data_IF_503008240242
#
_entry.id   IF_503008240242
#
_cell.length_a   1.000
_cell.length_b   1.000
_cell.length_c   1.000
_cell.angle_alpha   90.00
_cell.angle_beta   90.00
_cell.angle_gamma   90.00
#
_symmetry.space_group_name_H-M   'P 1'
#
loop_
_entity.id
_entity.type
_entity.pdbx_description
1 polymer ?
#
# COMPACT_ATOMS: atom_id res chain seq x y z
N UNK A 1 2.52 -19.81 -11.42
CA UNK A 1 3.18 -20.04 -9.89
C UNK A 1 2.83 -18.83 -9.16
N UNK A 2 2.15 -18.90 -8.31
CA UNK A 2 1.75 -17.84 -7.39
C UNK A 2 2.70 -17.49 -6.14
N UNK A 3 4.30 -18.16 -6.44
CA UNK A 3 5.25 -17.90 -5.52
C UNK A 3 5.48 -16.70 -4.81
N UNK A 4 6.01 -15.16 -5.84
CA UNK A 4 6.07 -14.30 -5.64
C UNK A 4 4.80 -13.29 -4.32
N UNK A 5 3.27 -13.72 -4.73
CA UNK A 5 2.41 -13.49 -4.17
C UNK A 5 2.45 -14.06 -2.15
N UNK A 6 2.81 -15.76 -2.22
CA UNK A 6 2.52 -15.97 -0.97
C UNK A 6 3.74 -15.38 -0.04
N UNK A 7 5.14 -15.44 -1.13
CA UNK A 7 6.09 -14.93 -0.63
C UNK A 7 6.12 -13.29 0.45
N UNK A 8 5.27 -12.22 -0.72
CA UNK A 8 4.86 -11.20 -0.37
C UNK A 8 4.00 -11.09 1.18
N UNK A 9 2.47 -11.90 0.56
CA UNK A 9 1.64 -12.57 2.19
C UNK A 9 2.34 -12.31 3.11
N UNK A 10 3.29 -13.90 3.10
CA UNK A 10 4.01 -14.04 4.24
C UNK A 10 4.59 -13.22 5.18
N UNK A 11 5.58 -11.84 4.17
CA UNK A 11 6.09 -10.85 4.59
C UNK A 11 5.20 -9.77 5.35
N UNK A 12 4.09 -9.44 4.79
CA UNK A 12 2.88 -8.71 5.12
C UNK A 12 2.61 -9.32 6.33
N UNK A 13 2.00 -10.41 6.80
CA UNK A 13 1.90 -10.87 7.85
C UNK A 13 2.41 -10.38 9.10
N UNK A 14 3.65 -10.89 8.65
CA UNK A 14 4.77 -10.92 9.47
C UNK A 14 5.31 -9.02 10.05
N UNK A 15 4.95 -8.11 9.00
CA UNK A 15 4.90 -7.23 9.34
C UNK A 15 3.76 -6.61 10.06
N UNK A 16 2.85 -6.87 9.74
CA UNK A 16 1.14 -6.64 10.78
C UNK A 16 2.04 -7.09 12.26
N UNK A 17 1.76 -8.64 12.24
CA UNK A 17 2.66 -8.82 14.02
C UNK A 17 3.51 -8.10 14.42
N UNK A 18 4.36 -7.79 13.57
CA UNK A 18 5.47 -6.97 14.28
C UNK A 18 5.11 -5.56 14.46
N UNK A 19 4.18 -5.32 14.11
CA UNK A 19 3.34 -3.71 14.10
C UNK A 19 2.36 -3.67 15.35
N UNK A 20 1.42 -4.81 15.29
CA UNK A 20 0.96 -5.02 16.62
C UNK A 20 1.43 -5.24 17.65
N UNK A 21 2.40 -5.58 17.87
CA UNK A 21 3.55 -5.98 19.24
C UNK A 21 4.56 -4.53 19.58
N UNK A 22 4.86 -4.55 18.33
CA UNK A 22 5.83 -3.26 19.22
C UNK A 22 5.51 -1.76 18.68
N UNK A 23 4.56 -1.27 18.13
CA UNK A 23 3.76 -0.23 17.66
C UNK A 23 4.71 0.76 16.84
N UNK A 24 6.01 -0.12 16.11
CA UNK A 24 7.20 0.88 15.60
C UNK A 24 7.76 -0.24 14.69
N UNK A 25 6.91 0.14 13.47
CA UNK A 25 7.86 -0.39 12.26
C UNK A 25 8.85 0.50 11.67
N UNK A 26 10.25 0.04 11.64
CA UNK A 26 11.17 0.82 10.96
C UNK A 26 10.85 0.43 9.44
N UNK A 27 11.11 2.07 8.86
CA UNK A 27 10.75 2.20 7.23
C UNK A 27 11.76 1.18 6.33
N UNK A 28 12.67 0.41 6.94
CA UNK A 28 13.42 -0.27 6.26
C UNK A 28 12.88 -1.85 6.29
N UNK A 29 11.96 -2.56 6.98
CA UNK A 29 11.45 -3.36 6.71
C UNK A 29 10.42 -3.53 5.59
N UNK A 30 9.82 -2.28 5.41
CA UNK A 30 9.16 -2.23 3.96
C UNK A 30 9.90 -2.74 2.40
N UNK A 31 11.12 -1.94 3.05
CA UNK A 31 12.22 -2.06 2.22
C UNK A 31 12.32 -2.89 1.35
N UNK A 32 12.69 -4.13 2.15
CA UNK A 32 13.12 -5.21 1.66
C UNK A 32 11.77 -6.44 0.97
N UNK A 33 10.81 -6.44 0.61
CA UNK A 33 9.66 -6.47 0.02
C UNK A 33 10.08 -5.32 -1.54
N UNK A 34 10.38 -4.23 -1.62
CA UNK A 34 10.11 -2.95 -2.35
C UNK A 34 11.66 -3.46 -3.21
N UNK A 35 12.71 -3.91 -2.95
CA UNK A 35 13.59 -4.02 -3.51
C UNK A 35 13.47 -5.29 -4.64
N UNK A 36 12.88 -6.30 -4.43
CA UNK A 36 12.50 -7.30 -5.23
C UNK A 36 11.20 -7.17 -6.03
N UNK A 37 10.73 -6.62 -5.90
CA UNK A 37 9.68 -5.65 -6.43
C UNK A 37 10.13 -4.42 -7.67
N UNK A 38 10.66 -4.19 -7.49
CA UNK A 38 11.49 -2.92 -8.35
C UNK A 38 12.02 -4.00 -9.21
N UNK A 39 13.70 -4.64 -8.92
CA UNK A 39 13.83 -5.36 -9.75
C UNK A 39 13.28 -6.59 -10.50
N UNK A 40 11.85 -7.14 -10.35
CA UNK A 40 11.36 -8.01 -10.98
C UNK A 40 10.91 -6.88 -11.79
N UNK A 41 10.52 -5.80 -11.95
CA UNK A 41 9.51 -4.90 -12.70
C UNK A 41 10.60 -4.30 -13.94
N UNK A 42 11.65 -4.10 -13.58
CA UNK A 42 13.27 -3.22 -14.35
C UNK A 42 12.91 -4.57 -15.49
N UNK A 43 13.17 -6.13 -14.83
CA UNK A 43 13.26 -6.80 -15.77
C UNK A 43 12.17 -7.06 -17.18
N UNK A 44 10.68 -6.35 -16.58
CA UNK A 44 9.59 -6.19 -17.90
C UNK A 44 9.88 -5.05 -18.09
N UNK A 45 10.16 -4.04 -17.85
CA UNK A 45 10.20 -2.29 -18.23
C UNK A 45 11.15 -1.61 -17.46
N UNK A 46 12.40 -1.32 -18.01
CA UNK A 46 13.13 -1.05 -17.07
C UNK A 46 13.11 0.71 -16.61
N UNK A 47 12.57 1.38 -18.13
CA UNK A 47 11.83 2.41 -17.41
C UNK A 47 11.20 3.25 -16.61
N UNK A 48 10.10 2.24 -17.21
CA UNK A 48 9.14 1.93 -15.33
C UNK A 48 9.70 2.17 -14.01
N UNK A 49 10.42 0.93 -13.64
CA UNK A 49 10.97 1.01 -12.96
C UNK A 49 11.72 2.09 -12.23
N UNK A 50 12.84 2.60 -13.24
CA UNK A 50 13.60 3.56 -12.95
C UNK A 50 12.30 4.93 -12.38
N UNK A 51 11.38 5.17 -13.26
CA UNK A 51 10.78 6.31 -12.51
C UNK A 51 9.99 5.95 -11.49
N UNK A 52 9.57 4.76 -10.97
CA UNK A 52 9.12 4.39 -9.79
C UNK A 52 9.85 4.59 -8.42
N UNK A 53 11.22 3.90 -9.20
CA UNK A 53 12.20 4.35 -8.13
C UNK A 53 12.64 6.05 -7.63
N UNK A 54 12.63 6.75 -8.68
CA UNK A 54 13.02 8.63 -8.69
C UNK A 54 11.73 8.77 -8.22
N UNK A 55 10.44 8.17 -8.38
CA UNK A 55 9.25 8.76 -7.52
C UNK A 55 8.92 8.57 -5.70
N UNK A 56 10.07 7.46 -5.37
CA UNK A 56 10.21 7.19 -4.24
C UNK A 56 10.96 7.74 -3.66
N UNK A 57 12.26 7.99 -4.26
CA UNK A 57 13.44 8.57 -3.73
C UNK A 57 13.43 10.43 -3.59
N UNK A 58 12.00 10.41 -4.17
CA UNK A 58 11.53 12.23 -3.86
C UNK A 58 10.88 12.63 -3.27
N UNK A 59 10.54 11.40 -2.79
CA UNK A 59 9.62 11.54 -1.41
C UNK A 59 9.83 12.01 0.10
N UNK A 60 11.48 11.58 0.29
CA UNK A 60 12.36 11.87 0.98
C UNK A 60 12.94 13.09 0.89
N UNK A 61 13.00 13.80 -0.26
CA UNK A 61 13.63 14.95 -0.88
C UNK A 61 12.57 16.10 -0.63
N UNK A 62 10.99 15.20 -0.86
CA UNK A 62 9.94 16.36 0.38
C UNK A 62 9.51 17.05 1.15
N UNK A 63 10.72 16.61 1.97
CA UNK A 63 10.64 16.96 3.34
C UNK A 63 11.61 18.14 3.44
N UNK A 64 12.42 18.30 3.17
CA UNK A 64 13.38 19.97 2.27
C UNK A 64 12.59 20.66 1.87
N UNK A 65 12.19 20.33 0.75
CA UNK A 65 11.57 21.30 -0.59
C UNK A 65 10.12 21.03 -1.31
N UNK A 66 9.35 21.27 -0.68
CA UNK A 66 7.93 20.81 -0.77
C UNK A 66 7.57 21.07 -2.90
N UNK A 67 8.12 22.29 -3.04
CA UNK A 67 7.91 22.07 -4.57
C UNK A 67 9.15 21.08 -5.52
N UNK A 68 9.85 20.95 -5.24
CA UNK A 68 11.20 20.02 -5.71
C UNK A 68 10.47 18.48 -5.44
N UNK A 69 10.12 18.28 -4.27
CA UNK A 69 9.34 17.25 -3.98
C UNK A 69 8.72 16.85 -4.67
N UNK A 70 7.22 17.33 -4.83
CA UNK A 70 6.22 17.37 -5.73
C UNK A 70 6.29 17.05 -7.45
N UNK A 71 7.33 17.61 -7.74
CA UNK A 71 8.23 17.82 -9.54
C UNK A 71 8.34 16.44 -9.45
N UNK A 72 9.04 16.33 -8.33
CA UNK A 72 10.55 14.90 -8.43
C UNK A 72 9.23 13.72 -8.63
N UNK A 73 8.30 13.66 -7.05
CA UNK A 73 7.00 12.68 -7.31
C UNK A 73 5.87 12.39 -8.75
N UNK A 74 5.46 13.58 -8.90
CA UNK A 74 4.27 13.09 -9.77
C UNK A 74 4.74 13.33 -11.35
N UNK A 75 5.71 13.97 -11.96
CA UNK A 75 6.80 14.16 -12.98
C UNK A 75 6.74 12.30 -13.51
N UNK A 76 7.42 11.49 -12.61
CA UNK A 76 7.69 9.69 -13.29
C UNK A 76 6.77 9.42 -12.98
N UNK A 77 5.32 9.93 -11.89
CA UNK A 77 4.02 9.17 -12.18
C UNK A 77 3.61 9.40 -13.53
N UNK A 78 3.15 10.73 -14.18
CA UNK A 78 3.19 10.92 -15.27
C UNK A 78 3.51 10.12 -16.49
N UNK A 79 4.98 9.73 -16.38
CA UNK A 79 5.80 9.57 -16.98
C UNK A 79 5.39 8.31 -17.50
N UNK A 80 4.84 7.15 -16.05
CA UNK A 80 4.74 5.86 -16.29
C UNK A 80 3.41 5.56 -17.08
N UNK A 81 2.26 6.53 -16.93
CA UNK A 81 1.11 6.44 -17.00
C UNK A 81 1.18 6.79 -19.12
N UNK A 82 1.83 7.60 -19.64
CA UNK A 82 2.11 8.07 -20.70
C UNK A 82 3.07 7.31 -21.56
N UNK A 83 4.21 6.56 -21.15
CA UNK A 83 5.12 5.51 -21.50
C UNK A 83 4.45 3.89 -21.17
N UNK A 84 3.89 4.02 -20.19
CA UNK A 84 3.16 2.00 -20.00
C UNK A 84 1.72 2.34 -19.68
N UNK A 85 0.37 2.38 -20.71
CA UNK A 85 -0.73 2.66 -19.71
C UNK A 85 -1.00 1.52 -19.40
N UNK A 86 -0.68 0.10 -19.53
CA UNK A 86 -0.58 -1.20 -18.88
C UNK A 86 0.01 -0.93 -17.13
N UNK A 87 0.21 -0.02 -16.95
CA UNK A 87 1.22 0.35 -15.51
C UNK A 87 0.44 1.84 -14.58
N UNK A 88 -0.87 2.14 -15.55
CA UNK A 88 -2.08 2.91 -14.90
C UNK A 88 -2.19 2.77 -13.52
N UNK A 89 -2.25 1.15 -13.49
CA UNK A 89 -3.02 0.45 -11.95
C UNK A 89 -2.09 0.90 -10.92
N UNK A 90 -0.96 1.12 -11.01
CA UNK A 90 0.75 1.32 -10.30
C UNK A 90 0.44 2.50 -10.15
N UNK A 91 0.49 3.39 -11.52
CA UNK A 91 0.62 5.14 -11.17
C UNK A 91 0.12 5.68 -10.06
N UNK A 92 -1.46 5.53 -10.60
CA UNK A 92 -2.66 5.83 -10.06
C UNK A 92 -2.63 5.32 -8.27
N UNK A 93 -2.74 3.90 -8.03
CA UNK A 93 -2.47 3.47 -6.76
C UNK A 93 -1.12 4.12 -5.68
N UNK A 94 -0.10 4.41 -6.48
CA UNK A 94 0.98 5.07 -5.59
C UNK A 94 0.92 6.36 -5.82
N UNK A 95 -0.11 7.49 -6.64
CA UNK A 95 -0.64 8.61 -6.29
C UNK A 95 -1.84 8.83 -5.36
N UNK A 96 -2.61 8.04 -5.10
CA UNK A 96 -3.12 7.44 -3.92
C UNK A 96 -2.92 7.53 -2.22
N UNK A 97 -1.87 6.11 -2.43
CA UNK A 97 -1.10 6.07 -1.07
C UNK A 97 0.23 7.26 -0.21
N UNK A 98 0.64 7.97 -1.51
CA UNK A 98 1.15 8.89 -1.73
C UNK A 98 0.09 10.28 -0.96
N UNK A 99 -0.69 10.70 -1.59
CA UNK A 99 -1.41 11.65 -1.29
C UNK A 99 -2.24 11.48 0.46
N UNK A 100 -2.27 9.90 0.24
CA UNK A 100 -2.96 9.60 2.17
C UNK A 100 -1.30 9.62 3.34
N UNK A 101 -0.10 9.36 2.66
CA UNK A 101 1.07 9.45 3.78
C UNK A 101 1.13 11.24 3.52
N UNK A 102 0.76 12.16 2.90
CA UNK A 102 1.11 13.45 2.93
C UNK A 102 0.31 13.85 3.33
N UNK A 103 -0.86 13.43 3.48
CA UNK A 103 -2.22 14.00 4.51
C UNK A 103 -2.20 13.26 6.37
N UNK A 104 -0.85 12.65 6.15
CA UNK A 104 -0.41 12.16 7.42
C UNK A 104 -1.82 10.84 7.91
N UNK A 105 -2.49 10.80 6.74
CA UNK A 105 -3.51 9.18 6.82
C UNK A 105 -3.03 8.06 7.36
N UNK A 106 -1.74 7.61 6.83
CA UNK A 106 -1.08 6.32 7.28
C UNK A 106 0.76 7.13 6.76
N UNK A 107 0.97 6.11 7.81
CA UNK A 107 2.28 5.80 8.13
C UNK A 107 3.06 5.59 6.69
N UNK A 108 4.52 6.03 6.81
CA UNK A 108 5.77 5.84 5.46
C UNK A 108 5.28 4.45 5.06
N UNK A 109 5.57 3.14 5.96
CA UNK A 109 5.89 2.10 5.98
C UNK A 109 4.48 1.20 5.73
N UNK A 110 3.68 1.88 5.69
CA UNK A 110 2.34 1.69 5.31
C UNK A 110 1.96 1.93 3.82
N UNK A 111 2.61 3.20 2.97
CA UNK A 111 2.74 3.50 2.09
C UNK A 111 3.64 2.36 1.05
N UNK A 112 4.53 2.11 1.66
CA UNK A 112 5.74 1.41 0.96
C UNK A 112 4.88 -0.28 0.64
N UNK A 113 4.45 -0.86 1.78
CA UNK A 113 3.80 -2.32 1.88
C UNK A 113 2.96 -2.18 0.68
N UNK A 114 1.69 -1.00 0.44
CA UNK A 114 0.45 -0.93 -0.48
C UNK A 114 1.35 -0.75 -1.76
N UNK A 115 2.63 0.06 -2.63
CA UNK A 115 3.58 -0.12 -3.24
C UNK A 115 4.19 -0.82 -3.45
N UNK A 116 4.29 -2.53 -2.91
CA UNK A 116 5.20 -3.16 -3.17
C UNK A 116 4.19 -4.46 -3.67
N UNK A 117 2.81 -4.23 -3.27
CA UNK A 117 1.65 -5.57 -3.69
C UNK A 117 1.73 -4.70 -5.35
N UNK A 118 2.18 -3.60 -5.33
CA UNK A 118 1.34 -2.59 -7.11
C UNK A 118 2.73 -2.98 -7.63
N UNK A 119 3.71 -2.96 -7.07
CA UNK A 119 5.10 -3.37 -8.13
C UNK A 119 4.46 -4.91 -8.46
N UNK A 120 4.61 -5.71 -7.45
CA UNK A 120 4.94 -7.23 -7.85
C UNK A 120 2.96 -7.48 -8.78
N UNK A 121 2.25 -6.99 -8.67
CA UNK A 121 1.19 -6.68 -9.21
C UNK A 121 0.47 -5.60 -9.69
N UNK A 122 0.66 -4.99 -10.51
CA UNK A 122 0.47 -3.68 -11.53
C UNK A 122 -0.86 -4.06 -12.09
N UNK A 123 -2.27 -4.03 -11.41
CA UNK A 123 -3.28 -4.74 -12.16
C UNK A 123 -4.28 -3.89 -11.00
N UNK A 124 -5.62 -3.10 -12.19
CA UNK A 124 -7.04 -3.33 -11.44
C UNK A 124 -7.14 -4.10 -10.04
N UNK A 125 -7.23 -5.06 -10.64
CA UNK A 125 -7.84 -6.01 -9.75
C UNK A 125 -6.91 -5.87 -8.02
N UNK A 126 -5.60 -5.86 -8.12
CA UNK A 126 -5.15 -5.65 -6.82
C UNK A 126 -5.45 -4.24 -6.37
N UNK A 127 -4.99 -3.22 -7.03
CA UNK A 127 -5.82 -1.75 -6.83
C UNK A 127 -7.02 -1.96 -5.82
N UNK A 128 -8.19 -2.67 -6.87
CA UNK A 128 -9.27 -3.39 -5.67
C UNK A 128 -9.39 -3.85 -4.70
N UNK A 129 -8.53 -4.72 -4.84
CA UNK A 129 -8.26 -5.68 -4.13
C UNK A 129 -7.64 -4.95 -2.21
N UNK A 130 -6.79 -4.08 -2.87
CA UNK A 130 -5.93 -2.91 -1.54
C UNK A 130 -7.31 -2.26 -1.04
N UNK A 131 -7.68 -1.47 -1.73
CA UNK A 131 -9.40 -0.86 -1.21
C UNK A 131 -10.47 -1.41 -0.52
N UNK A 132 -10.56 -2.78 -0.84
CA UNK A 132 -11.04 -3.98 -0.27
C UNK A 132 -10.59 -4.58 1.31
N UNK A 133 -9.08 -4.44 1.08
CA UNK A 133 -8.02 -5.14 2.25
C UNK A 133 -8.16 -3.42 3.50
N UNK A 134 -8.70 -2.57 3.41
CA UNK A 134 -7.99 -1.41 3.59
C UNK A 134 -9.90 -1.39 4.43
N UNK A 135 -10.96 -1.43 3.63
CA UNK A 135 -12.06 -1.32 4.38
C UNK A 135 -12.26 -2.10 5.16
N UNK A 136 -12.36 -3.47 5.00
CA UNK A 136 -12.47 -4.81 6.08
C UNK A 136 -11.01 -4.37 7.36
N UNK A 137 -10.46 -4.40 6.94
CA UNK A 137 -9.15 -3.70 8.32
C UNK A 137 -9.67 -2.77 9.02
N UNK A 138 -10.14 -1.51 8.53
CA UNK A 138 -11.05 -0.49 9.08
C UNK A 138 -12.21 -0.95 10.04
N UNK A 139 -13.25 -2.16 9.89
CA UNK A 139 -13.97 -2.67 9.57
C UNK A 139 -14.05 -3.22 11.34
N UNK A 140 -12.68 -4.45 11.51
CA UNK A 140 -12.06 -5.20 12.50
C UNK A 140 -11.57 -4.43 13.13
N UNK A 141 -10.65 -2.92 13.12
CA UNK A 141 -10.22 -2.42 14.13
C UNK A 141 -11.41 -1.54 14.90
N UNK A 142 -12.22 -1.10 14.31
CA UNK A 142 -13.68 -0.96 14.44
C UNK A 142 -14.34 -1.49 15.89
N UNK A 143 -14.30 -3.16 14.95
CA UNK A 143 -15.24 -4.11 16.27
C UNK A 143 -14.20 -4.30 16.96
N UNK A 144 -12.71 -4.37 17.06
CA UNK A 144 -11.89 -4.92 18.29
C UNK A 144 -12.25 -3.81 19.30
N UNK A 145 -12.09 -2.58 18.70
CA UNK A 145 -11.91 -1.12 20.00
C UNK A 145 -13.25 -1.10 20.14
N UNK A 146 -14.17 -1.52 19.55
CA UNK A 146 -15.58 -1.13 20.30
C UNK A 146 -16.61 -2.82 20.15
N UNK A 147 -16.47 -3.37 19.84
CA UNK A 147 -16.97 -4.72 21.19
C UNK A 147 -17.22 -5.01 22.53
N UNK A 148 -16.54 -4.10 23.02
CA UNK A 148 -16.81 -3.93 24.74
C UNK A 148 -17.65 -3.08 24.52
N UNK A 149 -18.57 -2.31 23.77
CA UNK A 149 -18.85 -0.97 24.08
C UNK A 149 -20.05 -0.62 23.03
N UNK A 150 -20.25 -1.69 22.40
CA UNK A 150 -21.31 -1.93 21.17
C UNK A 150 -22.71 -1.39 21.34
N UNK A 151 -23.25 -0.88 22.37
CA UNK A 151 -24.65 -0.28 22.70
C UNK A 151 -25.02 1.23 21.95
N UNK A 152 -24.44 2.17 21.37
CA UNK A 152 -24.75 3.55 21.41
C UNK A 152 -24.42 4.75 20.63
N UNK A 153 -23.04 4.20 19.69
CA UNK A 153 -22.36 5.43 18.96
C UNK A 153 -21.44 4.99 17.89
N UNK A 154 -22.49 4.44 16.70
CA UNK A 154 -21.88 3.85 15.45
C UNK A 154 -21.39 5.93 14.48
N UNK A 155 -22.47 6.30 14.48
CA UNK A 155 -22.65 7.65 14.14
C UNK A 155 -21.52 8.99 14.73
N UNK A 156 -21.92 8.73 15.91
CA UNK A 156 -20.60 10.27 16.52
C UNK A 156 -19.23 9.66 16.39
N UNK A 157 -18.72 8.59 16.29
CA UNK A 157 -17.66 8.18 16.02
C UNK A 157 -16.31 8.36 14.84
N UNK A 158 -17.21 8.56 13.86
CA UNK A 158 -16.99 8.79 12.22
C UNK A 158 -16.38 10.13 11.90
N UNK A 159 -17.36 11.20 13.17
CA UNK A 159 -17.26 12.52 13.20
C UNK A 159 -16.22 12.76 14.15
N UNK A 160 -16.08 12.04 15.35
CA UNK A 160 -15.13 12.64 16.29
C UNK A 160 -13.48 12.00 16.38
N UNK A 161 -13.39 11.09 16.18
CA UNK A 161 -11.87 10.21 16.15
C UNK A 161 -11.07 9.94 14.79
N UNK A 162 -10.98 11.52 13.95
CA UNK A 162 -10.42 11.25 13.13
C UNK A 162 -8.83 12.29 12.97
N UNK A 163 -8.54 12.03 14.90
CA UNK A 163 -7.48 12.89 15.43
C UNK A 163 -6.07 12.21 15.81
N UNK A 164 -5.81 11.00 15.70
CA UNK A 164 -5.14 10.32 15.84
C UNK A 164 -5.25 8.32 16.18
N UNK A 165 -5.94 8.01 15.32
CA UNK A 165 -5.99 6.42 14.76
C UNK A 165 -5.27 6.37 12.88
N UNK A 166 -3.79 5.94 12.59
CA UNK A 166 -3.83 6.21 11.22
C UNK A 166 -4.71 4.91 10.74
N UNK A 167 -5.81 5.48 9.37
CA UNK A 167 -6.52 4.47 9.40
C UNK A 167 -6.28 3.10 8.58
N UNK A 168 -5.29 3.24 7.94
CA UNK A 168 -4.44 1.94 7.33
C UNK A 168 -3.40 1.37 7.87
N UNK A 169 -3.30 0.18 8.71
CA UNK A 169 -2.20 -0.79 8.86
C UNK A 169 -1.50 -1.89 7.77
N UNK A 170 -0.70 -1.85 8.16
CA UNK A 170 0.01 -3.28 7.16
C UNK A 170 -1.14 -4.46 7.14
N UNK A 171 -1.59 -4.63 8.31
CA UNK A 171 -2.88 -5.71 7.86
C UNK A 171 -3.91 -5.26 6.91
N UNK A 172 -4.26 -4.53 6.67
CA UNK A 172 -4.72 -4.00 5.38
C UNK A 172 -4.24 -4.67 4.04
N UNK A 173 -2.83 -4.51 4.14
CA UNK A 173 -2.09 -4.66 2.52
C UNK A 173 -1.89 -6.51 2.65
N UNK A 174 -1.63 -6.62 4.18
CA UNK A 174 -1.97 -8.77 4.50
C UNK A 174 -3.39 -8.99 3.49
N UNK A 175 -4.30 -8.39 4.21
CA UNK A 175 -5.84 -8.99 3.51
C UNK A 175 -5.96 -8.87 1.93
N UNK A 176 -5.67 -7.34 1.14
CA UNK A 176 -5.33 -7.56 -0.19
C UNK A 176 -4.79 -8.47 -0.74
N UNK A 177 -3.66 -8.96 0.07
CA UNK A 177 -2.92 -10.20 -0.86
C UNK A 177 -3.78 -11.32 -0.81
N UNK A 178 -4.47 -11.55 0.42
CA UNK A 178 -5.23 -12.98 1.04
C UNK A 178 -6.10 -12.56 -0.52
N UNK A 179 -6.72 -11.70 -0.34
CA UNK A 179 -7.95 -11.59 -1.26
C UNK A 179 -7.44 -11.92 -2.85
N UNK A 180 -6.87 -11.26 -3.26
CA UNK A 180 -5.90 -11.67 -4.55
C UNK A 180 -5.31 -13.12 -4.53
N UNK A 181 -4.92 -13.30 -3.76
CA UNK A 181 -4.75 -15.02 -3.68
C UNK A 181 -5.77 -15.83 -4.00
N UNK A 182 -7.00 -15.38 -3.16
CA UNK A 182 -8.07 -16.88 -3.79
C UNK A 182 -9.10 -16.07 -5.21
N UNK A 183 -8.34 -15.04 -5.42
CA UNK A 183 -9.03 -14.62 -6.59
C UNK A 183 -8.50 -15.46 -7.89
N UNK A 184 -6.97 -15.25 -7.91
CA UNK A 184 -6.05 -16.41 -8.81
C UNK A 184 -6.17 -17.50 -8.99
N UNK A 185 -6.50 -18.10 -7.51
CA UNK A 185 -6.89 -19.56 -7.42
C UNK A 185 -8.24 -20.14 -8.33
N UNK A 186 -9.07 -19.15 -7.64
CA UNK A 186 -10.45 -19.09 -7.96
C UNK A 186 -10.26 -19.41 -9.55
N UNK A 187 -10.10 -18.09 -10.32
CA UNK A 187 -9.39 -18.04 -12.18
C UNK A 187 -8.97 -19.51 -12.45
N UNK A 188 -7.84 -20.13 -11.72
CA UNK A 188 -7.38 -21.24 -12.71
C UNK A 188 -8.29 -22.34 -12.66
N UNK A 189 -9.12 -22.35 -11.15
CA UNK A 189 -10.08 -23.55 -11.26
C UNK A 189 -11.22 -23.83 -12.49
N UNK A 190 -11.25 -22.23 -13.31
CA UNK A 190 -12.28 -22.74 -14.21
C UNK A 190 -12.07 -22.24 -15.33
#
# INVERSE_FOLDING_TARGET
MNYPLWLLFGWLVFETVWDLRNHNLPVWFSLAMLIPGIALFAIASPFVAILAAVSLLSTEISRRYWLVGMAGMYIPLLAITIISPGCLPLALGWAVLMALWLANGIGGADALAGLSLLLFFPTWIMLACIVAGILIWSIVLLILRYGRSAGLRLWTVTSTRAAGTKVAGIGAYALAALIFGVYRIAEFMH
#
